data_IF_343464497114
#
_entry.id   IF_343464497114
#
_cell.length_a   1.000
_cell.length_b   1.000
_cell.length_c   1.000
_cell.angle_alpha   90.00
_cell.angle_beta   90.00
_cell.angle_gamma   90.00
#
_symmetry.space_group_name_H-M   'P 1'
#
loop_
_entity.id
_entity.type
_entity.pdbx_description
1 polymer ?
#
# COMPACT_ATOMS: atom_id res chain seq x y z
N UNK A 1 1.54 8.33 -1.86
CA UNK A 1 0.79 6.75 -2.41
C UNK A 1 -0.51 6.75 -2.28
N UNK A 2 -1.67 6.73 -3.69
CA UNK A 2 -2.57 6.33 -3.49
C UNK A 2 -2.21 4.98 -4.19
N UNK A 3 -2.84 3.77 -3.62
CA UNK A 3 -2.56 2.12 -4.60
C UNK A 3 -3.42 2.32 -5.33
N UNK A 4 -2.96 1.99 -7.07
CA UNK A 4 -3.89 2.26 -8.35
C UNK A 4 -4.66 0.93 -8.10
N UNK A 5 -5.62 0.98 -8.76
CA UNK A 5 -6.44 -0.57 -8.73
C UNK A 5 -6.63 -1.25 -7.36
N UNK A 6 -6.84 -0.59 -6.27
CA UNK A 6 -7.01 -1.42 -5.06
C UNK A 6 -8.53 -2.19 -5.41
N UNK A 7 -7.76 -3.02 -4.56
CA UNK A 7 -9.22 -4.63 -4.22
C UNK A 7 -9.45 -4.50 -2.98
N UNK A 8 -10.56 -4.02 -2.52
CA UNK A 8 -11.31 -3.76 -0.98
C UNK A 8 -12.13 -5.12 -0.68
N UNK A 9 -11.80 -6.18 0.15
CA UNK A 9 -12.79 -7.20 1.24
C UNK A 9 -13.33 -6.79 2.11
N UNK A 10 -14.49 -6.17 1.95
CA UNK A 10 -15.42 -5.88 3.43
C UNK A 10 -15.79 -7.10 3.91
N UNK A 11 -15.50 -6.81 5.34
CA UNK A 11 -15.31 -8.05 6.45
C UNK A 11 -16.25 -7.52 7.29
N UNK A 12 -17.70 -8.22 7.52
CA UNK A 12 -18.89 -8.20 8.86
C UNK A 12 -18.38 -9.33 9.70
N UNK A 13 -18.14 -8.26 10.64
CA UNK A 13 -17.97 -9.19 12.32
C UNK A 13 -18.96 -9.46 13.25
N UNK A 14 -18.95 -10.26 14.30
CA UNK A 14 -20.18 -10.56 15.02
C UNK A 14 -21.34 -11.33 14.35
N UNK A 15 -21.25 -12.23 13.39
CA UNK A 15 -22.20 -12.82 13.00
C UNK A 15 -23.33 -13.44 14.21
N UNK A 16 -22.33 -14.04 15.06
CA UNK A 16 -22.89 -15.12 15.84
C UNK A 16 -24.20 -13.70 17.27
N UNK A 17 -23.86 -12.20 16.95
CA UNK A 17 -24.37 -11.38 17.53
C UNK A 17 -26.33 -11.19 16.48
N UNK A 18 -26.20 -11.42 15.68
CA UNK A 18 -27.32 -11.35 14.53
C UNK A 18 -28.30 -12.72 14.14
N UNK A 19 -29.20 -12.49 13.75
CA UNK A 19 -30.07 -13.35 13.10
C UNK A 19 -29.44 -14.05 11.39
N UNK A 20 -29.89 -15.09 10.93
CA UNK A 20 -29.30 -15.07 9.44
C UNK A 20 -30.03 -14.33 8.41
N UNK A 21 -31.46 -13.95 8.57
CA UNK A 21 -31.95 -12.64 7.96
C UNK A 21 -30.81 -11.23 8.43
N UNK A 22 -30.77 -10.94 9.26
CA UNK A 22 -30.56 -9.65 9.82
C UNK A 22 -29.55 -9.70 9.00
N UNK A 23 -28.17 -10.71 8.72
CA UNK A 23 -27.08 -10.58 8.38
C UNK A 23 -26.90 -10.13 6.68
N UNK A 24 -27.97 -11.08 6.15
CA UNK A 24 -28.35 -10.54 4.71
C UNK A 24 -28.76 -9.57 4.47
N UNK A 25 -29.83 -8.88 5.52
CA UNK A 25 -30.18 -7.63 5.01
C UNK A 25 -29.26 -6.57 5.03
N UNK A 26 -28.46 -6.86 6.21
CA UNK A 26 -27.15 -5.69 6.56
C UNK A 26 -26.19 -5.72 5.43
N UNK A 27 -25.92 -7.28 4.98
CA UNK A 27 -24.99 -7.36 3.43
C UNK A 27 -25.65 -6.55 2.45
N UNK A 28 -26.85 -6.62 2.39
CA UNK A 28 -26.83 -6.34 0.70
C UNK A 28 -27.24 -4.33 1.18
N UNK A 29 -27.60 -3.87 2.55
CA UNK A 29 -27.61 -2.45 2.47
C UNK A 29 -26.35 -1.77 2.33
N UNK A 30 -24.92 -2.68 3.17
CA UNK A 30 -23.75 -2.25 3.07
C UNK A 30 -23.10 -2.11 1.83
N UNK A 31 -23.69 -3.06 0.95
CA UNK A 31 -23.33 -3.45 -0.70
C UNK A 31 -23.61 -2.05 -1.25
N UNK A 32 -25.32 -1.96 -1.10
CA UNK A 32 -25.61 -1.16 -1.95
C UNK A 32 -25.29 0.75 -1.76
N UNK A 33 -24.84 0.65 -0.23
CA UNK A 33 -24.51 2.21 0.12
C UNK A 33 -22.85 2.43 -0.42
N UNK A 34 -22.35 1.23 -0.50
CA UNK A 34 -20.62 1.38 -1.06
C UNK A 34 -20.89 1.80 -2.57
N UNK A 35 -21.76 0.75 -3.03
CA UNK A 35 -22.39 1.14 -4.93
C UNK A 35 -22.43 2.49 -4.89
N UNK A 36 -23.37 3.29 -4.00
CA UNK A 36 -24.15 4.32 -4.16
C UNK A 36 -22.90 5.42 -3.90
N UNK A 37 -22.24 5.61 -2.99
CA UNK A 37 -20.74 5.94 -2.61
C UNK A 37 -19.27 6.19 -3.76
N UNK A 38 -19.52 5.02 -3.93
CA UNK A 38 -18.61 4.80 -5.57
C UNK A 38 -19.12 5.90 -6.57
N UNK A 39 -20.52 5.23 -6.93
CA UNK A 39 -21.40 6.31 -8.29
C UNK A 39 -21.02 7.89 -7.89
N UNK A 40 -21.26 8.32 -6.88
CA UNK A 40 -21.48 9.43 -6.59
C UNK A 40 -20.37 10.18 -6.64
N UNK A 41 -19.31 9.33 -6.16
CA UNK A 41 -17.59 9.88 -6.11
C UNK A 41 -17.01 10.05 -7.71
N UNK A 42 -17.63 8.69 -8.34
CA UNK A 42 -17.22 9.14 -10.05
C UNK A 42 -18.32 10.00 -10.74
N UNK A 43 -19.57 10.83 -10.57
CA UNK A 43 -20.51 11.52 -11.42
C UNK A 43 -19.27 12.70 -10.31
N UNK A 44 -18.80 12.92 -9.12
CA UNK A 44 -18.42 14.24 -8.50
C UNK A 44 -17.21 14.38 -9.44
N UNK A 45 -16.47 13.46 -9.70
CA UNK A 45 -14.90 13.66 -10.37
C UNK A 45 -15.74 13.68 -12.19
N UNK A 46 -16.16 13.32 -12.75
CA UNK A 46 -16.71 13.29 -14.01
C UNK A 46 -16.93 14.86 -13.94
N UNK A 47 -17.87 15.21 -13.36
CA UNK A 47 -18.37 16.96 -13.54
C UNK A 47 -17.31 17.84 -13.35
N UNK A 48 -16.45 17.72 -11.98
CA UNK A 48 -15.18 18.60 -12.08
C UNK A 48 -13.92 18.90 -12.93
N UNK A 49 -14.48 17.05 -13.70
CA UNK A 49 -13.48 17.32 -14.51
C UNK A 49 -13.87 18.13 -16.07
N UNK A 50 -15.20 17.83 -16.22
CA UNK A 50 -16.09 18.39 -17.59
C UNK A 50 -16.32 19.99 -17.54
N UNK A 51 -16.06 20.56 -16.20
CA UNK A 51 -16.63 21.83 -15.63
C UNK A 51 -14.80 23.01 -15.66
N UNK A 52 -14.20 22.07 -15.41
CA UNK A 52 -12.34 22.32 -15.43
C UNK A 52 -11.99 22.45 -17.32
N UNK A 53 -12.71 21.70 -17.53
CA UNK A 53 -11.90 21.27 -19.63
C UNK A 53 -13.12 22.64 -20.20
N UNK A 54 -14.18 23.02 -19.98
CA UNK A 54 -14.96 23.80 -20.50
C UNK A 54 -14.89 25.08 -20.16
N UNK A 55 -13.61 25.48 -18.99
CA UNK A 55 -13.96 26.87 -18.86
C UNK A 55 -12.83 28.01 -19.23
N UNK A 56 -13.03 28.85 -19.08
CA UNK A 56 -12.58 30.14 -20.55
C UNK A 56 -11.10 30.14 -20.56
N UNK A 57 -10.21 29.83 -19.73
CA UNK A 57 -8.85 29.67 -19.57
C UNK A 57 -8.19 28.03 -18.81
N UNK A 58 -8.65 27.35 -19.70
CA UNK A 58 -8.21 25.75 -19.69
C UNK A 58 -6.39 25.99 -18.98
N UNK A 59 -5.71 26.71 -19.96
CA UNK A 59 -4.17 26.44 -19.72
C UNK A 59 -3.98 26.75 -18.28
N UNK A 60 -4.83 27.20 -17.22
CA UNK A 60 -3.99 27.63 -15.95
C UNK A 60 -4.70 26.50 -15.38
N UNK A 61 -5.61 25.60 -15.26
CA UNK A 61 -5.93 24.50 -14.37
C UNK A 61 -5.20 23.30 -15.15
N UNK A 62 -4.53 23.02 -15.89
CA UNK A 62 -3.92 21.74 -16.12
C UNK A 62 -3.60 20.86 -15.60
N UNK A 63 -2.30 21.48 -13.98
CA UNK A 63 -2.31 20.40 -13.39
C UNK A 63 -2.93 20.00 -12.38
N UNK A 64 -4.14 20.80 -12.60
CA UNK A 64 -5.67 20.31 -11.51
C UNK A 64 -6.36 19.30 -12.31
N UNK A 65 -6.70 19.50 -13.88
CA UNK A 65 -7.49 18.79 -14.62
C UNK A 65 -6.42 17.36 -14.32
N UNK A 66 -5.15 17.04 -14.70
CA UNK A 66 -4.21 15.94 -14.74
C UNK A 66 -4.55 15.34 -13.41
N UNK A 67 -4.14 15.75 -12.30
CA UNK A 67 -4.80 15.06 -11.07
C UNK A 67 -5.64 14.64 -11.06
N UNK A 68 -7.05 14.97 -11.16
CA UNK A 68 -8.53 14.81 -11.19
C UNK A 68 -8.30 13.64 -12.32
N UNK A 69 -7.88 13.45 -13.38
CA UNK A 69 -7.82 12.58 -14.50
C UNK A 69 -7.26 11.48 -13.60
N UNK A 70 -6.19 11.44 -13.37
CA UNK A 70 -5.67 10.31 -12.31
C UNK A 70 -6.07 9.90 -10.88
N UNK A 71 -7.32 10.78 -10.35
CA UNK A 71 -7.77 10.23 -9.02
C UNK A 71 -9.28 9.10 -10.16
N UNK A 72 -9.43 9.64 -11.10
CA UNK A 72 -10.50 8.99 -12.00
C UNK A 72 -10.14 7.54 -12.35
N UNK A 73 -9.32 7.31 -12.71
CA UNK A 73 -8.27 6.44 -13.00
C UNK A 73 -7.77 5.52 -12.15
N UNK A 74 -7.83 5.88 -10.92
CA UNK A 74 -7.41 5.04 -9.86
C UNK A 74 -9.33 4.26 -9.30
N UNK A 75 -9.34 3.31 -10.09
CA UNK A 75 -10.12 2.58 -9.72
C UNK A 75 -10.11 1.64 -8.85
N UNK A 76 -11.31 1.31 -7.93
CA UNK A 76 -11.41 0.73 -6.30
C UNK A 76 -12.36 -0.86 -6.72
N UNK A 77 -12.15 -1.64 -6.33
CA UNK A 77 -12.92 -2.70 -6.50
C UNK A 77 -12.97 -3.53 -5.31
N UNK A 78 -14.38 -3.32 -4.90
CA UNK A 78 -15.09 -4.05 -3.99
C UNK A 78 -15.85 -5.45 -4.21
N UNK A 79 -15.15 -6.18 -3.77
CA UNK A 79 -15.36 -7.38 -3.16
C UNK A 79 -16.66 -7.76 -2.44
N UNK A 80 -17.59 -9.04 -2.95
CA UNK A 80 -18.66 -9.35 -1.72
C UNK A 80 -18.52 -8.95 -0.52
N UNK A 81 -18.49 -8.36 0.49
CA UNK A 81 -18.88 -8.52 2.06
C UNK A 81 -18.82 -9.84 2.62
N UNK A 82 -17.48 -10.44 3.40
CA UNK A 82 -17.61 -11.94 3.96
C UNK A 82 -17.94 -11.61 5.78
N UNK A 83 -19.04 -12.35 6.06
CA UNK A 83 -19.54 -12.38 7.16
C UNK A 83 -18.87 -13.44 7.67
N UNK A 84 -18.49 -13.04 8.86
CA UNK A 84 -17.62 -14.31 10.15
C UNK A 84 -18.27 -13.93 11.35
N UNK A 85 -17.76 -15.23 12.09
CA UNK A 85 -18.28 -15.21 13.52
C UNK A 85 -16.46 -15.39 14.20
N UNK A 86 -16.35 -14.07 14.65
CA UNK A 86 -15.36 -14.08 15.40
C UNK A 86 -14.61 -15.45 16.33
N UNK A 87 -15.61 -15.76 17.17
CA UNK A 87 -15.44 -16.06 17.88
C UNK A 87 -15.51 -17.78 17.75
N UNK A 88 -15.27 -17.80 15.98
CA UNK A 88 -15.64 -19.38 15.84
C UNK A 88 -13.77 -19.84 14.74
N UNK A 89 -13.32 -20.46 15.05
CA UNK A 89 -12.28 -20.83 14.40
C UNK A 89 -12.46 -21.32 12.99
N UNK A 90 -13.75 -22.14 12.64
CA UNK A 90 -13.91 -22.35 11.35
C UNK A 90 -14.21 -21.25 10.23
N UNK A 91 -14.80 -20.34 11.13
CA UNK A 91 -14.99 -18.43 10.24
C UNK A 91 -13.93 -17.66 9.47
N UNK A 92 -12.86 -17.76 10.75
CA UNK A 92 -11.55 -17.34 10.35
C UNK A 92 -10.83 -18.09 9.40
N UNK A 93 -10.84 -19.90 9.68
CA UNK A 93 -10.39 -20.19 8.63
C UNK A 93 -10.80 -20.28 7.05
N UNK A 94 -12.33 -20.11 7.14
CA UNK A 94 -12.87 -19.44 5.79
C UNK A 94 -12.71 -18.07 5.27
N UNK A 95 -12.54 -17.46 6.36
CA UNK A 95 -12.20 -16.35 5.81
C UNK A 95 -10.31 -16.00 5.05
N UNK A 96 -9.68 -16.98 5.72
CA UNK A 96 -8.22 -16.80 5.41
C UNK A 96 -8.11 -17.52 4.15
N UNK A 97 -9.08 -18.91 3.78
CA UNK A 97 -9.19 -19.34 2.38
C UNK A 97 -9.89 -18.37 1.60
N UNK A 98 -11.22 -17.66 1.70
CA UNK A 98 -11.42 -16.84 1.11
C UNK A 98 -10.11 -15.38 0.77
N UNK A 99 -9.63 -15.14 1.39
CA UNK A 99 -8.63 -14.32 0.81
C UNK A 99 -7.48 -14.87 0.42
N UNK A 100 -6.81 -15.77 -0.01
CA UNK A 100 -6.03 -16.58 -0.06
C UNK A 100 -6.83 -17.09 -1.96
N UNK A 101 -7.58 -17.08 -2.22
CA UNK A 101 -8.41 -17.66 -3.34
C UNK A 101 -8.53 -15.91 -4.15
N UNK A 102 -8.95 -14.92 -3.49
CA UNK A 102 -9.30 -13.53 -4.26
C UNK A 102 -7.32 -13.41 -4.68
N UNK A 103 -6.28 -13.76 -3.42
CA UNK A 103 -5.10 -12.93 -4.08
C UNK A 103 -4.57 -13.66 -4.99
N UNK A 104 -4.76 -14.59 -5.37
CA UNK A 104 -4.12 -15.46 -6.49
C UNK A 104 -5.09 -15.72 -7.93
N UNK A 105 -6.08 -14.85 -7.90
CA UNK A 105 -6.55 -14.54 -9.01
C UNK A 105 -5.86 -13.38 -9.74
N UNK A 106 -6.04 -13.79 -11.13
CA UNK A 106 -5.23 -13.24 -12.31
C UNK A 106 -5.69 -11.72 -12.31
N UNK A 107 -7.11 -11.74 -12.63
CA UNK A 107 -7.90 -10.84 -12.83
C UNK A 107 -8.03 -9.61 -11.72
N UNK A 108 -8.23 -9.80 -10.72
CA UNK A 108 -8.23 -9.19 -9.72
C UNK A 108 -6.32 -8.38 -9.41
N UNK A 109 -5.43 -9.16 -9.24
CA UNK A 109 -4.18 -9.13 -9.44
C UNK A 109 -3.25 -9.73 -10.39
N UNK A 110 -2.83 -8.96 -11.74
CA UNK A 110 -2.35 -9.71 -12.44
C UNK A 110 -1.27 -9.34 -12.30
N UNK A 111 -0.84 -8.79 -11.19
CA UNK A 111 0.76 -8.87 -10.96
C UNK A 111 1.19 -10.24 -9.76
N UNK A 112 0.16 -11.10 -10.10
CA UNK A 112 0.32 -12.53 -9.51
C UNK A 112 0.88 -13.49 -9.92
N UNK A 113 1.15 -13.54 -11.22
CA UNK A 113 1.75 -14.27 -12.65
C UNK A 113 3.21 -13.79 -12.54
N UNK A 114 3.58 -12.09 -12.11
CA UNK A 114 4.71 -11.87 -12.69
C UNK A 114 5.81 -12.64 -12.12
N UNK A 115 6.73 -13.56 -13.41
CA UNK A 115 7.53 -13.80 -12.60
C UNK A 115 9.01 -13.01 -12.64
N UNK A 116 9.33 -12.45 -11.58
CA UNK A 116 10.48 -11.89 -11.22
C UNK A 116 11.98 -12.55 -11.83
N UNK A 117 12.96 -11.30 -12.16
CA UNK A 117 14.26 -12.29 -12.80
C UNK A 117 14.37 -12.41 -11.37
N UNK A 118 15.58 -13.46 -11.41
CA UNK A 118 16.41 -14.10 -9.88
C UNK A 118 16.64 -13.32 -9.27
N UNK A 119 17.66 -12.10 -10.30
CA UNK A 119 18.20 -11.32 -9.12
C UNK A 119 17.31 -10.82 -8.35
N UNK A 120 16.48 -10.05 -8.64
CA UNK A 120 15.29 -9.66 -7.05
C UNK A 120 15.56 -10.51 -5.90
N UNK A 121 15.14 -11.84 -5.98
CA UNK A 121 15.10 -12.49 -4.77
C UNK A 121 16.38 -12.58 -4.23
N UNK A 122 17.68 -12.71 -4.91
CA UNK A 122 18.94 -12.44 -4.59
C UNK A 122 19.08 -11.22 -3.76
N UNK A 123 18.82 -10.04 -4.15
CA UNK A 123 19.20 -8.84 -3.33
C UNK A 123 17.71 -8.35 -2.29
N UNK A 124 16.64 -9.11 -2.64
CA UNK A 124 16.13 -8.75 -1.55
C UNK A 124 16.37 -10.10 -0.18
N UNK A 125 16.57 -11.31 -0.62
CA UNK A 125 17.71 -12.13 0.47
C UNK A 125 18.65 -11.39 0.88
N UNK A 126 19.65 -10.73 0.19
CA UNK A 126 20.97 -9.89 0.69
C UNK A 126 20.36 -8.92 1.70
N UNK A 127 19.64 -8.54 1.34
CA UNK A 127 19.23 -7.18 2.11
C UNK A 127 18.38 -7.21 3.25
N UNK A 128 17.73 -8.51 3.51
CA UNK A 128 17.36 -9.12 4.81
C UNK A 128 18.08 -9.60 5.89
N UNK A 129 19.57 -10.14 4.81
CA UNK A 129 20.53 -10.43 5.80
C UNK A 129 21.34 -9.49 6.48
N UNK A 130 21.54 -8.01 5.85
CA UNK A 130 21.79 -7.04 5.84
C UNK A 130 21.19 -6.11 7.09
N UNK A 131 19.98 -6.58 6.85
CA UNK A 131 19.20 -5.72 7.83
C UNK A 131 19.07 -6.52 9.71
N UNK A 132 19.20 -8.07 9.22
CA UNK A 132 19.56 -8.57 10.77
C UNK A 132 20.70 -8.26 10.95
N UNK A 133 21.64 -8.23 10.40
CA UNK A 133 23.31 -8.24 10.68
C UNK A 133 23.72 -7.02 12.10
N UNK A 134 24.35 -7.71 13.01
CA UNK A 134 24.93 -6.89 13.62
C UNK A 134 25.88 -5.46 13.74
N UNK A 135 26.38 -5.29 12.72
CA UNK A 135 26.66 -4.14 11.78
C UNK A 135 25.85 -3.52 11.09
N UNK A 136 24.54 -3.23 11.19
CA UNK A 136 23.27 -2.57 11.37
C UNK A 136 23.13 -1.24 11.93
N UNK A 137 23.07 -0.55 11.63
CA UNK A 137 22.90 0.30 12.93
C UNK A 137 21.19 0.78 13.39
N UNK A 138 20.71 1.24 14.88
CA UNK A 138 19.37 0.70 15.17
C UNK A 138 18.86 1.06 14.32
N UNK A 139 18.59 2.37 13.77
CA UNK A 139 17.51 3.42 12.81
C UNK A 139 17.46 2.58 11.29
N UNK A 140 18.15 1.67 10.80
CA UNK A 140 18.62 0.59 9.61
C UNK A 140 18.20 1.51 8.18
N UNK A 141 18.51 2.65 8.50
CA UNK A 141 19.46 3.52 7.09
C UNK A 141 20.47 3.25 6.60
N UNK A 142 20.34 3.25 5.43
CA UNK A 142 21.61 3.13 4.76
C UNK A 142 21.72 3.58 3.47
N UNK A 143 23.00 4.45 3.45
CA UNK A 143 23.17 5.02 1.97
C UNK A 143 23.64 3.95 0.97
N UNK A 144 22.72 4.53 -0.20
CA UNK A 144 22.71 3.77 -1.54
C UNK A 144 23.60 3.15 -2.04
N UNK A 145 25.12 4.22 -2.08
CA UNK A 145 26.35 4.04 -2.48
C UNK A 145 26.77 2.70 -1.69
N UNK A 146 26.58 2.94 -0.26
CA UNK A 146 26.98 1.71 0.44
C UNK A 146 26.55 0.48 0.43
N UNK A 147 24.94 0.35 0.33
CA UNK A 147 24.25 -0.68 0.23
C UNK A 147 25.03 -1.53 -1.22
N UNK A 148 24.95 -0.69 -2.32
CA UNK A 148 25.46 -1.06 -3.52
C UNK A 148 26.96 -1.97 -3.51
N UNK A 149 27.94 -1.70 -2.74
CA UNK A 149 29.17 -1.57 -2.30
C UNK A 149 28.97 -3.11 -1.92
N UNK A 150 28.19 -3.35 -0.66
CA UNK A 150 27.82 -4.72 0.04
C UNK A 150 27.09 -5.97 -0.30
N UNK A 151 26.37 -5.36 -1.55
CA UNK A 151 25.75 -6.43 -2.42
C UNK A 151 26.29 -6.91 -3.35
N UNK A 152 27.28 -5.91 -3.88
CA UNK A 152 28.30 -6.52 -4.95
C UNK A 152 29.74 -7.18 -4.33
N UNK A 153 29.13 -7.40 -3.19
CA UNK A 153 30.34 -8.58 -2.31
C UNK A 153 29.85 -9.67 -2.21
N UNK A 154 28.29 -10.27 -2.66
CA UNK A 154 28.08 -11.56 -2.80
C UNK A 154 28.06 -11.78 -3.79
N UNK A 155 28.49 -13.02 -3.95
CA UNK A 155 29.10 -13.43 -5.46
C UNK A 155 28.28 -13.71 -6.40
N UNK A 156 26.70 -13.84 -6.45
CA UNK A 156 25.66 -13.89 -7.16
C UNK A 156 25.67 -12.34 -7.36
N UNK A 157 25.61 -11.02 -6.82
CA UNK A 157 25.58 -10.21 -6.98
C UNK A 157 26.90 -8.87 -7.79
N UNK A 158 27.77 -9.63 -7.82
CA UNK A 158 29.28 -8.78 -8.16
C UNK A 158 29.05 -8.02 -9.33
N UNK A 159 28.41 -7.84 -10.55
CA UNK A 159 27.54 -7.47 -11.54
C UNK A 159 26.02 -6.46 -11.20
N UNK A 160 26.18 -6.84 -10.41
CA UNK A 160 25.02 -5.72 -10.42
C UNK A 160 25.04 -3.93 -10.19
N UNK A 161 24.44 -3.54 -11.15
CA UNK A 161 24.40 -1.98 -11.62
C UNK A 161 23.79 -1.51 -10.45
N UNK A 162 24.04 0.26 -10.62
CA UNK A 162 23.28 1.48 -9.80
C UNK A 162 21.56 1.24 -10.19
N UNK A 163 21.80 0.87 -11.50
CA UNK A 163 20.35 1.16 -12.60
C UNK A 163 19.87 0.03 -12.15
N UNK A 164 20.21 -0.80 -12.11
CA UNK A 164 19.18 -1.91 -11.94
C UNK A 164 19.07 -2.55 -10.74
N UNK A 165 19.94 -1.89 -9.75
CA UNK A 165 19.12 -1.58 -7.82
C UNK A 165 18.46 -0.66 -7.57
N UNK A 166 18.38 0.50 -8.48
CA UNK A 166 17.12 1.21 -7.75
C UNK A 166 16.14 0.83 -8.66
N UNK A 167 15.77 -0.02 -10.04
CA UNK A 167 14.67 -0.59 -10.52
C UNK A 167 14.32 -1.56 -9.46
N UNK A 168 15.05 -2.82 -8.58
CA UNK A 168 14.96 -3.28 -7.91
C UNK A 168 14.27 -2.75 -6.48
N UNK A 169 15.08 -1.77 -6.00
CA UNK A 169 14.01 -0.51 -4.67
C UNK A 169 13.04 -0.52 -5.21
N UNK A 170 12.89 -0.10 -6.11
CA UNK A 170 11.43 0.71 -6.60
C UNK A 170 10.42 -0.25 -6.54
N UNK A 171 10.75 -1.80 -6.57
CA UNK A 171 10.02 -2.80 -6.63
C UNK A 171 9.64 -3.40 -5.01
N UNK A 172 11.04 -3.37 -3.95
CA UNK A 172 10.65 -3.91 -2.91
C UNK A 172 10.55 -2.70 -1.70
N UNK A 173 10.77 -1.34 -2.52
CA UNK A 173 9.10 -0.61 -1.72
C UNK A 173 7.96 -0.61 -1.65
N UNK A 174 7.47 -0.89 -3.03
CA UNK A 174 6.23 -1.70 -3.50
C UNK A 174 5.63 -2.37 -2.69
N UNK A 175 6.37 -3.15 -2.86
CA UNK A 175 5.74 -4.25 -1.78
C UNK A 175 6.06 -4.14 -0.34
N UNK A 176 7.04 -2.96 0.04
CA UNK A 176 6.68 -2.43 1.87
C UNK A 176 7.94 -2.89 2.42
N UNK A 177 8.62 -4.04 1.55
CA UNK A 177 10.10 -4.85 2.29
C UNK A 177 10.74 -3.95 2.96
N UNK A 178 11.29 -2.50 1.88
CA UNK A 178 11.96 -1.17 2.34
C UNK A 178 11.47 -0.07 2.14
N UNK A 179 12.09 1.04 2.75
CA UNK A 179 11.45 2.37 2.25
C UNK A 179 12.24 3.48 1.78
N UNK A 180 12.15 3.90 0.31
CA UNK A 180 13.23 4.71 -0.44
C UNK A 180 12.27 5.88 -1.06
N UNK A 181 13.04 7.27 -0.70
CA UNK A 181 12.14 7.99 -0.82
C UNK A 181 12.90 8.72 -2.17
N UNK A 182 12.31 8.12 -3.19
CA UNK A 182 13.65 8.44 -4.83
C UNK A 182 13.29 10.24 -4.91
N UNK A 183 12.30 10.48 -4.50
CA UNK A 183 11.69 11.69 -5.33
C UNK A 183 11.76 13.27 -4.24
N UNK A 184 12.57 12.72 -3.15
CA UNK A 184 12.58 13.73 -2.10
C UNK A 184 14.64 13.66 -2.38
N UNK A 185 14.74 14.91 -2.67
CA UNK A 185 15.96 15.24 -2.80
C UNK A 185 17.33 14.74 -1.53
N UNK A 186 16.69 14.90 -0.37
CA UNK A 186 17.41 14.83 0.76
C UNK A 186 17.67 13.55 1.55
N UNK A 187 16.55 12.72 0.99
CA UNK A 187 16.66 11.40 1.23
C UNK A 187 16.54 10.23 -0.48
N UNK A 188 17.02 11.05 -1.20
CA UNK A 188 17.51 10.16 -2.39
C UNK A 188 18.24 9.04 -2.27
N UNK A 189 19.35 9.48 -1.43
CA UNK A 189 20.53 8.21 -1.14
C UNK A 189 20.27 7.74 -0.18
N UNK A 190 19.21 7.90 0.80
CA UNK A 190 19.11 7.00 1.86
C UNK A 190 17.78 5.98 1.48
N UNK A 191 18.28 5.17 1.79
CA UNK A 191 17.80 3.60 1.81
C UNK A 191 17.34 2.62 3.16
N UNK A 192 16.18 2.92 3.58
CA UNK A 192 15.47 2.35 4.68
C UNK A 192 15.04 1.02 4.75
N UNK A 193 16.16 0.30 4.76
CA UNK A 193 15.94 -1.55 4.85
C UNK A 193 15.24 -1.85 6.06
N UNK A 194 14.51 -1.54 7.54
CA UNK A 194 13.79 -1.35 8.62
C UNK A 194 12.84 -0.10 8.55
N UNK A 195 11.47 -0.54 7.91
CA UNK A 195 10.47 0.16 7.82
C UNK A 195 9.58 0.62 8.95
N UNK A 196 10.07 -0.75 9.81
CA UNK A 196 8.95 -1.21 11.11
C UNK A 196 9.66 0.66 11.96
N UNK A 197 11.04 0.99 11.98
CA UNK A 197 11.68 1.76 12.62
C UNK A 197 10.98 3.27 12.52
N UNK A 198 10.68 3.45 10.70
CA UNK A 198 10.21 5.06 10.48
C UNK A 198 8.89 4.82 10.79
N UNK A 199 7.81 3.42 11.14
CA UNK A 199 6.17 3.37 11.65
C UNK A 199 6.44 3.87 13.28
N UNK A 200 7.70 3.58 13.81
CA UNK A 200 8.07 2.99 15.28
C UNK A 200 8.62 5.06 15.76
N UNK A 201 9.24 5.73 14.67
CA UNK A 201 9.38 6.98 15.42
C UNK A 201 8.35 8.27 14.76
N UNK A 202 7.55 7.88 13.78
CA UNK A 202 6.39 8.50 13.46
C UNK A 202 5.27 8.32 14.69
N UNK A 203 5.06 7.38 14.93
CA UNK A 203 4.13 7.23 16.03
C UNK A 203 4.65 7.75 17.66
N UNK A 204 6.03 7.60 18.04
CA UNK A 204 6.49 8.61 18.43
C UNK A 204 6.08 9.98 18.76
N UNK A 205 6.86 10.57 17.72
CA UNK A 205 6.53 12.00 17.00
C UNK A 205 4.94 12.66 17.49
N UNK A 206 4.11 11.44 16.96
CA UNK A 206 2.57 11.85 17.00
C UNK A 206 2.23 11.75 18.10
N UNK A 207 1.79 10.36 19.46
CA UNK A 207 1.64 10.24 20.41
C UNK A 207 2.06 11.82 21.52
N UNK A 208 3.48 11.82 21.17
CA UNK A 208 4.06 13.50 22.12
C UNK A 208 3.35 14.68 21.73
N UNK A 209 3.12 14.97 20.26
CA UNK A 209 2.44 15.93 20.50
C UNK A 209 0.73 16.05 20.79
N UNK A 210 0.27 14.56 20.74
CA UNK A 210 -0.94 14.69 21.36
C UNK A 210 -1.16 14.53 22.79
N UNK A 211 -0.06 14.19 23.38
CA UNK A 211 0.15 14.54 25.05
C UNK A 211 0.06 16.06 25.13
N UNK A 212 1.05 16.28 24.63
CA UNK A 212 1.34 18.04 24.59
C UNK A 212 -0.43 19.15 24.41
N UNK A 213 -0.42 18.53 23.49
CA UNK A 213 -2.13 19.06 22.95
C UNK A 213 -3.08 18.80 24.42
N UNK A 214 -3.29 17.74 24.75
CA UNK A 214 -4.25 17.31 25.84
C UNK A 214 -3.79 18.04 27.11
N UNK A 215 -2.93 18.04 27.34
CA UNK A 215 -2.20 18.72 28.45
C UNK A 215 -2.34 20.26 28.42
N UNK A 216 -2.25 20.73 26.89
CA UNK A 216 -2.64 22.33 26.95
C UNK A 216 -3.70 22.79 27.28
N UNK A 217 -5.24 22.19 26.95
CA UNK A 217 -6.53 22.28 27.28
C UNK A 217 -7.01 21.79 28.54
N UNK A 218 -5.75 20.96 29.27
CA UNK A 218 -6.43 20.87 30.85
C UNK A 218 -6.33 22.08 31.56
#
# INVERSE_FOLDING_TARGET
MRVPNSVVLPVGTHVDCCQEEEVEEKRCDIMAKIAAMLMERKSNLTHFIDNLEGSEEPEFYVDQWERLKEMESCTLTILNLVAVNCTDHHDIKKLEATILEHVKNEELFPEVVRVLPPVYRQVEAAIVDIAQGEEMADHGMMDLQYLLSKLSQCEHLANLGRELLQDILRYLHRVGLVVWYEEIKHLESTVFLQPTFLITMFKLLVRYRLVQQLESIS
#
